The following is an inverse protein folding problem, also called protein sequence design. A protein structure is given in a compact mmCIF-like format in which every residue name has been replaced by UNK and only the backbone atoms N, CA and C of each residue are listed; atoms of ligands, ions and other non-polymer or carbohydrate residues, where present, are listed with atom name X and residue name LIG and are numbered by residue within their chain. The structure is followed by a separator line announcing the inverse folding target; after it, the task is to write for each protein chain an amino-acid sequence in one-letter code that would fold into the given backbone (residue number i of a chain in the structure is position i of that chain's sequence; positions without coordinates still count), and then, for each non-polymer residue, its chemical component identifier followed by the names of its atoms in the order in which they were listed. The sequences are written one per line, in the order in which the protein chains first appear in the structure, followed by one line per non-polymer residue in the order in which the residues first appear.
data_IF_509408733589
#
_entry.id   IF_509408733589
#
_cell.length_a   1.000
_cell.length_b   1.000
_cell.length_c   1.000
_cell.angle_alpha   90.00
_cell.angle_beta   90.00
_cell.angle_gamma   90.00
#
_symmetry.space_group_name_H-M   'P 1'
#
loop_
_entity.id
_entity.type
_entity.pdbx_description
1 polymer ?
#
# COMPACT_ATOMS: atom_id res chain seq x y z
N UNK A 1 -17.45 -13.69 27.57
CA UNK A 1 -16.77 -13.03 26.45
C UNK A 1 -15.11 -13.43 26.09
N UNK A 2 -14.49 -12.73 24.57
CA UNK A 2 -14.04 -13.69 23.62
C UNK A 2 -12.25 -13.70 24.41
N UNK A 3 -12.18 -13.56 25.75
CA UNK A 3 -10.50 -13.62 26.25
C UNK A 3 -9.98 -12.37 25.93
N UNK A 4 -10.18 -11.78 25.46
CA UNK A 4 -8.93 -10.51 25.24
C UNK A 4 -8.82 -9.74 26.73
N UNK A 5 -7.17 -9.81 26.45
CA UNK A 5 -6.65 -8.90 27.86
C UNK A 5 -6.69 -7.31 27.24
N UNK A 6 -6.30 -6.42 28.60
CA UNK A 6 -5.95 -5.28 28.29
C UNK A 6 -5.23 -4.38 27.78
N UNK A 7 -4.25 -5.29 27.85
CA UNK A 7 -3.13 -4.90 26.71
C UNK A 7 -3.49 -5.66 25.10
N UNK A 8 -4.30 -6.79 24.91
CA UNK A 8 -5.02 -6.94 23.59
C UNK A 8 -5.87 -5.54 23.28
N UNK A 9 -6.06 -4.76 23.94
CA UNK A 9 -7.54 -3.73 23.50
C UNK A 9 -6.08 -2.21 23.42
N UNK A 10 -5.43 -1.94 24.19
CA UNK A 10 -3.97 -1.40 23.77
C UNK A 10 -3.29 -1.69 22.91
N UNK A 11 -2.83 -2.48 22.26
CA UNK A 11 -2.29 -3.04 21.09
C UNK A 11 -3.59 -2.76 20.28
N UNK A 12 -4.42 -3.17 20.05
CA UNK A 12 -5.56 -3.00 18.86
C UNK A 12 -5.29 -1.43 18.55
N UNK A 13 -5.39 -0.28 19.86
CA UNK A 13 -5.83 0.93 19.69
C UNK A 13 -4.51 1.31 18.89
N UNK A 14 -3.61 0.96 19.33
CA UNK A 14 -2.21 1.42 18.81
C UNK A 14 -1.89 0.92 17.30
N UNK A 15 -2.47 -0.35 17.04
CA UNK A 15 -1.81 -0.65 15.55
C UNK A 15 -3.29 0.32 14.99
N UNK A 16 -4.25 0.20 15.08
CA UNK A 16 -5.75 1.46 14.40
C UNK A 16 -5.12 3.10 14.59
N UNK A 17 -4.45 3.37 15.51
CA UNK A 17 -4.03 4.81 15.50
C UNK A 17 -2.44 4.69 14.41
N UNK A 18 -1.92 3.90 14.59
CA UNK A 18 -0.45 3.88 14.20
C UNK A 18 -0.80 3.61 12.37
N UNK A 19 -2.16 3.02 12.13
CA UNK A 19 -1.97 3.17 10.76
C UNK A 19 -2.65 4.31 9.93
N UNK A 20 -4.20 5.03 10.27
CA UNK A 20 -4.78 5.86 10.46
C UNK A 20 -3.82 7.27 10.37
N UNK A 21 -2.82 7.24 11.44
CA UNK A 21 -1.65 8.07 11.75
C UNK A 21 -0.50 7.98 11.13
N UNK A 22 -0.57 7.28 10.57
CA UNK A 22 0.95 6.80 9.42
C UNK A 22 0.20 7.76 8.16
N UNK A 23 -0.65 7.50 7.60
CA UNK A 23 -1.39 7.40 6.65
C UNK A 23 -1.99 8.78 6.42
N UNK A 24 -2.26 9.62 7.48
CA UNK A 24 -2.43 10.75 7.67
C UNK A 24 -1.26 11.59 7.40
N UNK A 25 0.05 11.15 8.09
CA UNK A 25 1.17 12.09 8.02
C UNK A 25 2.08 12.06 6.62
N UNK A 26 1.57 10.92 6.19
CA UNK A 26 2.01 10.81 4.60
C UNK A 26 1.76 11.35 3.76
N UNK A 27 0.49 11.55 3.78
CA UNK A 27 -0.53 11.93 2.55
C UNK A 27 -0.88 13.20 2.81
N UNK A 28 -1.43 13.78 4.37
CA UNK A 28 -2.27 15.15 4.42
C UNK A 28 -1.24 15.57 5.05
N UNK A 29 -0.78 16.96 5.16
CA UNK A 29 -0.13 18.09 6.25
C UNK A 29 1.61 18.04 5.48
N UNK A 30 1.95 18.61 6.56
CA UNK A 30 3.37 19.51 6.43
C UNK A 30 4.43 17.80 5.88
N UNK A 31 4.20 17.03 6.69
CA UNK A 31 5.11 15.61 5.86
C UNK A 31 5.12 15.09 4.91
N UNK A 32 3.86 15.30 4.11
CA UNK A 32 3.61 14.74 2.73
C UNK A 32 4.11 14.89 1.38
N UNK A 33 4.58 16.92 2.00
CA UNK A 33 5.55 17.02 0.42
C UNK A 33 6.95 16.55 0.62
N UNK A 34 7.48 16.81 1.76
CA UNK A 34 8.82 16.06 1.90
C UNK A 34 9.04 14.20 2.02
N UNK A 35 7.41 13.79 1.86
CA UNK A 35 7.48 12.37 1.46
C UNK A 35 8.58 11.85 0.25
N UNK A 36 8.99 10.58 0.27
CA UNK A 36 9.31 10.09 -1.09
C UNK A 36 8.29 9.89 -1.87
N UNK A 37 7.11 9.46 -1.67
CA UNK A 37 6.27 9.55 -3.01
C UNK A 37 5.67 10.63 -3.05
N UNK A 38 5.74 11.74 -2.92
CA UNK A 38 5.82 13.53 -3.33
C UNK A 38 6.32 13.66 -4.09
N UNK A 39 8.00 13.08 -4.46
CA UNK A 39 8.57 13.73 -4.73
C UNK A 39 8.49 12.86 -5.94
N UNK A 40 8.57 11.38 -6.02
CA UNK A 40 8.20 10.61 -7.13
C UNK A 40 6.84 10.98 -7.74
N UNK A 41 5.74 12.03 -7.59
CA UNK A 41 4.83 12.45 -7.93
C UNK A 41 5.28 13.62 -8.81
N UNK A 42 6.66 14.06 -8.41
CA UNK A 42 7.08 15.46 -9.44
C UNK A 42 7.99 14.59 -10.85
N UNK A 43 8.28 13.61 -10.48
CA UNK A 43 8.76 12.78 -11.18
C UNK A 43 7.96 12.13 -12.38
N UNK A 44 6.72 11.74 -11.79
CA UNK A 44 5.71 11.32 -12.91
C UNK A 44 5.11 12.47 -13.65
N UNK A 45 5.07 13.46 -13.44
CA UNK A 45 4.55 14.26 -13.98
C UNK A 45 5.65 14.84 -15.12
N UNK A 46 7.09 15.17 -14.84
CA UNK A 46 8.08 15.41 -15.56
C UNK A 46 7.68 14.11 -16.82
N UNK A 47 8.17 13.07 -16.31
CA UNK A 47 7.79 11.60 -17.33
C UNK A 47 6.73 12.06 -18.27
N UNK A 48 5.38 12.16 -17.40
CA UNK A 48 4.53 12.66 -18.67
C UNK A 48 4.48 13.49 -19.55
N UNK A 49 5.14 14.69 -19.32
CA UNK A 49 5.39 16.56 -20.07
C UNK A 49 6.34 15.31 -20.95
N UNK A 50 7.53 15.10 -20.64
CA UNK A 50 8.69 14.54 -21.59
C UNK A 50 7.90 13.15 -22.31
N UNK A 51 6.98 12.61 -22.58
CA UNK A 51 6.72 11.72 -23.12
C UNK A 51 5.53 12.32 -24.26
N UNK A 52 5.16 13.45 -24.08
CA UNK A 52 4.57 14.15 -24.99
C UNK A 52 5.08 14.59 -26.07
N UNK A 53 6.32 14.78 -25.81
CA UNK A 53 7.53 15.61 -27.07
C UNK A 53 7.50 14.49 -27.82
N UNK A 54 7.94 12.81 -27.13
CA UNK A 54 8.36 12.00 -28.02
C UNK A 54 7.98 11.40 -29.10
N UNK A 55 8.45 11.42 -30.12
CA UNK A 55 7.18 10.83 -31.68
C UNK A 55 6.93 9.27 -31.22
N UNK A 56 8.00 8.51 -30.92
CA UNK A 56 7.44 7.42 -30.44
C UNK A 56 7.10 7.42 -29.26
N UNK A 57 5.65 7.08 -28.42
CA UNK A 57 5.78 6.69 -27.38
C UNK A 57 5.50 5.09 -26.71
N UNK A 58 6.40 3.98 -27.67
CA UNK A 58 6.20 2.73 -26.81
C UNK A 58 7.18 2.64 -26.00
N UNK A 59 7.76 3.57 -25.43
CA UNK A 59 8.93 3.10 -23.93
C UNK A 59 7.23 3.70 -23.10
N UNK A 60 7.08 4.71 -23.20
CA UNK A 60 5.80 5.10 -22.37
C UNK A 60 5.05 3.79 -21.93
N UNK A 61 4.21 3.59 -22.78
CA UNK A 61 3.09 2.39 -22.71
C UNK A 61 4.12 1.16 -22.09
N UNK A 62 5.17 0.84 -22.01
CA UNK A 62 5.71 -0.23 -21.86
C UNK A 62 5.84 -0.24 -20.34
N UNK A 63 6.72 1.67 -20.00
CA UNK A 63 6.40 1.52 -18.22
C UNK A 63 5.62 1.51 -17.74
N UNK A 64 4.08 2.05 -18.34
CA UNK A 64 2.37 1.88 -18.04
C UNK A 64 2.60 0.36 -17.80
N UNK A 65 2.23 -0.35 -19.11
CA UNK A 65 2.08 -2.06 -18.42
C UNK A 65 3.40 -2.72 -17.27
N UNK A 66 4.04 -2.30 -17.05
CA UNK A 66 5.13 -2.43 -15.78
C UNK A 66 4.06 -2.26 -14.76
N UNK A 67 3.80 -0.61 -14.90
CA UNK A 67 3.44 -0.67 -13.39
C UNK A 67 2.09 -1.19 -13.28
N UNK A 68 1.16 -1.62 -14.27
CA UNK A 68 -0.20 -2.06 -14.10
C UNK A 68 0.00 -3.70 -13.68
N UNK A 69 0.75 -4.60 -14.39
CA UNK A 69 1.25 -5.64 -14.07
C UNK A 69 1.36 -5.48 -12.39
N UNK A 70 2.77 -5.10 -11.72
CA UNK A 70 2.85 -4.72 -10.20
C UNK A 70 1.78 -5.00 -9.78
N UNK A 71 0.79 -3.76 -10.18
CA UNK A 71 -0.88 -3.52 -9.44
C UNK A 71 -1.17 -5.37 -9.38
N UNK A 72 -1.62 -5.72 -10.81
CA UNK A 72 -2.40 -6.59 -10.99
C UNK A 72 -1.55 -7.74 -9.85
N UNK A 73 -0.12 -7.89 -9.75
CA UNK A 73 0.44 -8.85 -9.17
C UNK A 73 -0.01 -8.46 -7.09
N UNK A 74 0.16 -7.32 -6.74
CA UNK A 74 -0.22 -7.28 -5.50
C UNK A 74 -2.13 -7.72 -5.02
N UNK A 75 -2.81 -6.99 -5.85
CA UNK A 75 -4.26 -7.46 -6.22
C UNK A 75 -4.40 -9.27 -5.95
N UNK A 76 -3.74 -9.76 -7.07
CA UNK A 76 -3.76 -11.48 -6.97
C UNK A 76 -3.20 -12.15 -5.26
N UNK A 77 -2.27 -11.34 -5.16
CA UNK A 77 -1.76 -11.94 -3.58
C UNK A 77 -2.60 -11.44 -3.00
N UNK A 78 -3.41 -10.55 -2.62
CA UNK A 78 -4.36 -9.65 -1.74
C UNK A 78 -5.54 -10.88 -1.48
N UNK A 79 -5.75 -11.31 -2.89
CA UNK A 79 -6.91 -12.45 -3.23
C UNK A 79 -6.44 -13.87 -2.25
N UNK A 80 -5.01 -14.65 -2.81
CA UNK A 80 -4.60 -15.59 -2.34
C UNK A 80 -4.48 -15.42 -0.96
N UNK A 81 -4.02 -14.31 -0.18
CA UNK A 81 -4.26 -13.92 1.19
C UNK A 81 -5.58 -13.97 1.75
N UNK A 82 -6.30 -13.24 1.18
CA UNK A 82 -7.72 -13.77 1.63
C UNK A 82 -8.29 -14.93 1.85
N UNK A 83 -7.98 -15.77 0.82
CA UNK A 83 -8.39 -16.97 0.66
C UNK A 83 -7.36 -17.86 1.81
N UNK A 84 -6.34 -17.70 2.20
CA UNK A 84 -5.84 -18.42 3.46
C UNK A 84 -6.43 -18.22 4.89
N UNK A 85 -6.66 -16.79 5.13
CA UNK A 85 -7.25 -16.87 6.27
C UNK A 85 -8.66 -17.26 5.83
N UNK A 86 -9.43 -17.28 5.07
CA UNK A 86 -10.87 -17.77 5.24
C UNK A 86 -10.65 -19.22 5.67
N UNK A 87 -9.58 -20.38 4.69
CA UNK A 87 -8.98 -21.19 5.27
C UNK A 87 -8.34 -21.97 6.73
N UNK A 88 -7.85 -20.55 7.69
CA UNK A 88 -8.00 -20.34 8.62
C UNK A 88 -8.83 -20.32 9.81
N UNK A 89 -9.90 -20.04 9.36
CA UNK A 89 -11.01 -20.03 9.58
C UNK A 89 -12.10 -21.28 9.44
N UNK A 90 -12.00 -22.15 8.53
CA UNK A 90 -12.34 -23.09 8.56
C UNK A 90 -11.58 -24.62 9.16
N UNK A 91 -10.39 -24.05 9.39
CA UNK A 91 -9.37 -25.20 10.38
C UNK A 91 -9.19 -24.50 12.05
N UNK A 92 -9.69 -23.71 12.12
CA UNK A 92 -9.63 -23.09 13.58
C UNK A 92 -9.37 -23.87 14.77
N UNK A 93 -9.82 -24.92 14.99
CA UNK A 93 -9.98 -26.29 16.17
C UNK A 93 -9.22 -26.70 15.79
N UNK A 94 -8.34 -27.19 14.64
CA UNK A 94 -6.93 -27.51 14.26
C UNK A 94 -5.84 -26.45 14.91
N UNK A 95 -6.30 -25.48 14.43
CA UNK A 95 -4.63 -24.51 14.48
C UNK A 95 -4.63 -24.14 15.87
N UNK A 96 -6.02 -24.31 16.77
CA UNK A 96 -5.82 -23.33 18.17
C UNK A 96 -5.52 -24.67 18.74
N UNK A 97 -5.48 -26.20 18.53
CA UNK A 97 -5.10 -27.13 18.95
C UNK A 97 -3.13 -27.16 18.68
N UNK A 98 -2.52 -26.72 17.64
CA UNK A 98 -0.98 -26.55 17.52
C UNK A 98 -0.41 -25.92 18.40
N UNK A 99 -1.50 -25.01 18.28
CA UNK A 99 -0.66 -23.28 19.17
C UNK A 99 -0.80 -23.72 20.70
N UNK A 100 -1.57 -24.84 21.08
CA UNK A 100 -1.87 -25.07 22.34
C UNK A 100 -0.53 -25.68 22.70
N UNK A 101 -0.18 -26.59 22.13
CA UNK A 101 1.67 -27.09 22.45
C UNK A 101 2.69 -26.37 22.06
N UNK A 102 2.68 -24.86 21.68
CA UNK A 102 3.69 -24.13 21.70
C UNK A 102 4.26 -23.14 23.26
N UNK A 103 4.96 -23.47 23.88
CA UNK A 103 5.26 -22.85 24.69
C UNK A 103 5.32 -21.29 25.02
N UNK A 104 5.18 -20.67 23.80
CA UNK A 104 5.31 -19.38 24.09
C UNK A 104 3.99 -18.44 23.64
N UNK A 105 3.15 -19.30 23.35
CA UNK A 105 1.51 -18.87 23.07
C UNK A 105 0.56 -18.82 24.02
N UNK A 106 -0.35 -17.84 24.52
CA UNK A 106 -1.03 -17.74 25.38
C UNK A 106 -2.33 -18.48 25.13
N UNK A 107 -2.93 -19.42 26.08
CA UNK A 107 -4.34 -20.38 25.88
C UNK A 107 -5.18 -19.07 24.91
N UNK A 108 -5.83 -19.40 23.49
CA UNK A 108 -6.28 -18.44 22.99
C UNK A 108 -8.04 -19.25 23.25
N UNK A 109 -8.99 -18.42 22.82
CA UNK A 109 -10.66 -18.85 22.86
C UNK A 109 -10.68 -18.95 21.05
N UNK A 110 -11.57 -19.89 21.40
CA UNK A 110 -12.07 -20.37 19.39
C UNK A 110 -12.31 -18.71 19.14
N UNK A 111 -13.08 -18.28 19.60
CA UNK A 111 -13.51 -16.72 19.41
C UNK A 111 -12.92 -16.09 19.38
N UNK A 112 -11.47 -15.20 19.92
CA UNK A 112 -10.57 -14.57 19.66
C UNK A 112 -9.56 -14.97 18.35
N UNK A 113 -9.24 -16.34 18.24
CA UNK A 113 -8.74 -16.81 17.02
C UNK A 113 -9.51 -16.33 15.68
N UNK A 114 -10.71 -17.04 15.59
CA UNK A 114 -12.05 -16.47 14.93
C UNK A 114 -12.00 -14.84 14.22
N UNK A 115 -12.11 -13.77 15.52
CA UNK A 115 -12.12 -12.49 15.35
C UNK A 115 -10.58 -12.31 14.73
N UNK A 116 -9.10 -12.29 15.41
CA UNK A 116 -8.18 -12.19 14.77
C UNK A 116 -7.80 -12.43 12.86
N UNK A 117 -8.75 -13.77 12.98
CA UNK A 117 -8.64 -14.17 11.18
C UNK A 117 -9.24 -13.25 10.45
N UNK A 118 -10.99 -13.08 11.07
CA UNK A 118 -11.82 -11.69 10.32
C UNK A 118 -10.82 -10.86 10.21
N UNK A 119 -10.54 -10.21 10.94
CA UNK A 119 -9.63 -9.07 11.55
C UNK A 119 -8.35 -9.16 10.32
N UNK A 120 -7.85 -9.91 10.14
CA UNK A 120 -7.11 -10.21 9.17
C UNK A 120 -7.46 -9.82 7.78
N UNK A 121 -8.19 -11.13 7.75
CA UNK A 121 -9.10 -11.10 6.13
C UNK A 121 -9.61 -9.80 5.90
N UNK A 122 -10.07 -8.61 6.69
CA UNK A 122 -10.78 -7.27 6.39
C UNK A 122 -9.12 -6.77 5.96
N UNK A 123 -8.15 -6.81 6.82
CA UNK A 123 -7.21 -5.61 6.39
C UNK A 123 -6.90 -6.07 4.83
N UNK A 124 -6.43 -7.51 4.43
CA UNK A 124 -6.41 -8.33 3.37
C UNK A 124 -7.50 -7.60 2.13
N UNK A 125 -8.48 -7.65 2.41
CA UNK A 125 -9.50 -7.09 1.69
C UNK A 125 -9.55 -5.69 1.44
N UNK A 126 -9.08 -4.67 2.52
CA UNK A 126 -8.66 -3.32 2.17
C UNK A 126 -7.78 -3.07 1.18
N UNK A 127 -6.45 -4.15 1.33
CA UNK A 127 -5.50 -4.08 0.57
C UNK A 127 -5.64 -4.36 -1.08
N UNK A 128 -6.46 -5.47 -0.96
CA UNK A 128 -7.11 -6.14 -2.80
C UNK A 128 -7.92 -4.49 -3.19
N UNK A 129 -9.00 -3.91 -2.49
CA UNK A 129 -9.71 -2.82 -3.26
C UNK A 129 -9.03 -1.80 -3.64
N UNK A 130 -7.39 -1.15 -2.91
CA UNK A 130 -6.47 -0.05 -2.94
C UNK A 130 -5.95 -0.92 -4.42
N UNK A 131 -5.76 -2.11 -4.62
CA UNK A 131 -5.41 -1.82 -5.42
C UNK A 131 -5.68 -2.49 -6.68
N UNK A 132 -6.68 -3.06 -6.91
CA UNK A 132 -7.58 -3.25 -8.04
C UNK A 132 -7.92 -1.61 -8.16
N UNK A 133 -8.50 -0.29 -7.36
CA UNK A 133 -8.44 0.55 -7.59
C UNK A 133 -7.13 1.24 -8.71
N UNK A 134 -6.24 0.78 -7.92
CA UNK A 134 -4.77 1.59 -8.45
C UNK A 134 -4.44 1.06 -9.99
N UNK A 135 -4.70 -0.59 -10.26
CA UNK A 135 -4.87 -1.56 -11.40
C UNK A 135 -5.84 -0.34 -12.50
N UNK A 136 -7.22 -0.36 -12.51
CA UNK A 136 -8.24 0.78 -13.05
C UNK A 136 -7.38 1.99 -13.19
N UNK A 137 -6.96 2.59 -12.22
CA UNK A 137 -6.41 4.05 -12.67
C UNK A 137 -5.10 4.05 -13.48
N UNK A 138 -4.42 2.86 -13.47
CA UNK A 138 -3.25 2.93 -14.40
C UNK A 138 -3.87 2.88 -16.08
N UNK A 139 -4.96 1.36 -16.17
CA UNK A 139 -5.49 1.63 -17.45
C UNK A 139 -6.08 2.89 -17.59
N UNK A 140 -6.77 3.72 -16.77
CA UNK A 140 -7.10 4.85 -17.33
C UNK A 140 -6.23 5.63 -18.22
N UNK A 141 -5.24 5.95 -17.03
CA UNK A 141 -3.90 6.47 -17.48
C UNK A 141 -3.07 6.14 -18.80
N UNK A 142 -3.52 4.59 -19.19
CA UNK A 142 -2.81 4.50 -20.22
C UNK A 142 -3.57 4.62 -21.39
N UNK A 143 -5.07 4.65 -21.53
CA UNK A 143 -5.81 5.21 -22.60
C UNK A 143 -5.89 7.10 -22.13
N UNK A 144 -5.47 7.61 -21.80
CA UNK A 144 -5.35 9.15 -21.75
C UNK A 144 -4.10 9.38 -22.38
N UNK A 145 -2.53 8.67 -21.96
CA UNK A 145 -1.36 8.88 -22.77
C UNK A 145 -1.53 8.52 -24.10
N UNK A 146 -2.37 7.57 -24.60
CA UNK A 146 -2.57 6.98 -26.11
C UNK A 146 -3.73 8.36 -26.78
N UNK A 147 -4.16 9.55 -25.84
CA UNK A 147 -4.99 9.91 -26.66
C UNK A 147 -4.84 11.23 -26.46
N UNK A 148 -3.48 11.51 -26.32
CA UNK A 148 -2.69 12.79 -26.20
C UNK A 148 -2.04 13.14 -27.35
N UNK A 149 -3.11 14.60 -27.83
CA UNK A 149 -2.63 14.89 -29.48
C UNK A 149 -0.53 14.46 -29.95
N UNK A 150 -0.75 14.64 -31.08
CA UNK A 150 0.66 14.61 -31.84
C UNK A 150 1.58 15.71 -31.01
N UNK A 151 2.90 15.50 -31.16
CA UNK A 151 3.61 16.61 -31.10
C UNK A 151 3.38 18.11 -31.26
N UNK A 152 3.30 17.55 -32.76
CA UNK A 152 3.17 19.12 -33.57
C UNK A 152 1.93 19.88 -32.78
N UNK A 153 0.94 19.52 -32.10
CA UNK A 153 0.35 20.13 -31.20
C UNK A 153 0.70 21.08 -29.76
N UNK A 154 1.73 20.58 -28.99
CA UNK A 154 1.87 20.64 -27.81
C UNK A 154 1.51 21.89 -27.11
N UNK A 155 1.73 23.19 -27.85
CA UNK A 155 1.44 24.79 -27.48
C UNK A 155 -0.19 24.49 -27.76
N UNK A 156 -0.84 23.89 -28.22
CA UNK A 156 -2.59 23.94 -28.37
C UNK A 156 -3.02 23.78 -26.61
N UNK A 157 -4.44 24.34 -26.21
CA UNK A 157 -4.65 24.32 -25.01
C UNK A 157 -5.28 22.62 -24.63
N UNK A 158 -5.30 22.17 -25.70
CA UNK A 158 -6.37 20.72 -25.14
C UNK A 158 -4.92 19.87 -25.27
N UNK A 159 -3.98 20.13 -25.46
CA UNK A 159 -3.00 19.32 -25.24
C UNK A 159 -1.96 19.24 -23.96
N UNK A 160 -2.49 20.67 -23.48
CA UNK A 160 -1.95 21.01 -21.96
C UNK A 160 -2.76 20.46 -21.06
N UNK A 161 -4.08 20.53 -21.29
CA UNK A 161 -5.30 19.85 -20.86
C UNK A 161 -5.04 18.29 -20.20
N UNK A 162 -4.84 17.58 -21.75
CA UNK A 162 -4.74 15.98 -21.69
C UNK A 162 -3.44 15.81 -20.63
N UNK A 163 -2.69 16.23 -20.84
CA UNK A 163 -1.17 16.36 -20.10
C UNK A 163 -1.73 16.22 -18.71
N UNK A 164 -2.22 17.35 -18.22
CA UNK A 164 -2.46 17.76 -16.68
C UNK A 164 -3.69 16.37 -16.54
N UNK A 165 -4.77 15.99 -16.88
CA UNK A 165 -5.41 15.14 -16.74
C UNK A 165 -4.85 13.88 -16.70
N UNK A 166 -3.42 13.69 -17.68
CA UNK A 166 -3.02 12.08 -17.55
C UNK A 166 -2.09 11.95 -16.05
N UNK A 167 -1.21 13.39 -15.93
CA UNK A 167 -0.10 13.25 -14.83
C UNK A 167 -1.45 12.82 -13.82
N UNK A 168 -2.43 13.50 -13.46
CA UNK A 168 -3.60 13.79 -12.13
C UNK A 168 -4.09 12.13 -12.07
N UNK A 169 -4.36 11.83 -13.11
CA UNK A 169 -4.08 9.87 -13.39
C UNK A 169 -3.18 8.86 -12.70
N UNK A 170 -2.03 9.08 -13.20
CA UNK A 170 -1.02 8.61 -12.84
C UNK A 170 -0.53 8.55 -11.40
N UNK A 171 -0.83 9.95 -10.78
CA UNK A 171 -0.20 10.16 -9.27
C UNK A 171 -1.44 9.74 -8.55
N UNK A 172 -3.06 9.31 -8.96
CA UNK A 172 -3.52 8.89 -8.39
C UNK A 172 -3.62 7.74 -8.19
N UNK A 173 -3.37 6.68 -9.03
CA UNK A 173 -2.99 5.55 -9.46
C UNK A 173 -2.04 4.82 -7.98
N UNK A 174 -0.68 5.76 -8.53
CA UNK A 174 0.68 5.49 -7.60
C UNK A 174 0.15 5.26 -5.66
N UNK A 175 -0.86 6.92 -5.63
CA UNK A 175 -1.55 7.01 -4.18
C UNK A 175 -2.01 5.76 -3.72
N UNK A 176 -2.99 4.89 -4.70
CA UNK A 176 -3.59 4.05 -4.47
C UNK A 176 -2.75 2.73 -4.27
N UNK A 177 -1.94 2.27 -4.85
CA UNK A 177 -0.68 1.21 -5.21
C UNK A 177 -0.29 1.56 -3.28
N UNK A 178 0.16 2.57 -3.33
CA UNK A 178 1.16 3.02 -1.70
C UNK A 178 0.13 2.91 -0.60
N UNK A 179 -1.11 3.03 -1.24
CA UNK A 179 -2.14 2.44 0.29
C UNK A 179 -2.19 1.08 0.76
N UNK A 180 -1.99 -0.02 -0.32
CA UNK A 180 -2.46 -1.16 -0.80
C UNK A 180 -1.22 -1.64 0.14
N UNK A 181 -0.07 -1.24 -0.49
CA UNK A 181 1.58 -1.78 0.38
C UNK A 181 1.34 -1.27 1.60
N UNK A 182 1.29 -0.34 2.10
CA UNK A 182 0.86 -0.15 3.41
C UNK A 182 0.12 -0.98 3.84
N UNK A 183 -1.72 -1.61 3.52
CA UNK A 183 -1.68 -2.91 4.30
C UNK A 183 -1.44 -3.75 4.37
N UNK A 184 -0.46 -4.22 3.41
CA UNK A 184 0.39 -5.46 3.85
C UNK A 184 1.62 -5.18 4.60
N UNK A 185 2.29 -4.02 4.77
CA UNK A 185 3.05 -3.70 5.80
C UNK A 185 2.30 -3.94 7.34
N UNK A 186 1.35 -3.90 7.40
CA UNK A 186 0.31 -3.97 8.82
C UNK A 186 -0.54 -4.92 8.93
N UNK A 187 -0.58 -6.19 7.91
CA UNK A 187 -1.11 -7.18 7.92
C UNK A 187 0.35 -8.12 8.28
N UNK A 188 1.40 -7.73 7.80
CA UNK A 188 2.97 -8.34 8.78
C UNK A 188 2.46 -8.44 10.24
N UNK A 189 2.65 -6.68 10.81
CA UNK A 189 2.97 -6.32 12.15
C UNK A 189 1.51 -7.45 12.88
N UNK A 190 0.19 -7.29 12.29
CA UNK A 190 -1.25 -7.91 12.69
C UNK A 190 -0.88 -9.54 13.35
N UNK A 191 -0.28 -10.21 12.00
CA UNK A 191 0.01 -11.34 12.15
C UNK A 191 0.98 -11.49 13.58
N UNK A 192 2.02 -10.66 14.26
CA UNK A 192 2.31 -10.90 15.84
C UNK A 192 1.12 -11.12 16.82
N UNK A 193 -0.01 -10.76 16.43
CA UNK A 193 -1.19 -10.72 17.40
C UNK A 193 -1.82 -12.22 17.26
N UNK A 194 -1.33 -13.21 16.94
CA UNK A 194 -1.80 -14.07 16.76
C UNK A 194 -0.76 -15.19 17.96
N UNK A 195 0.57 -14.66 17.78
CA UNK A 195 1.40 -14.88 19.00
C UNK A 195 0.94 -14.44 20.29
N UNK A 196 1.25 -12.97 20.71
CA UNK A 196 1.28 -12.23 22.07
C UNK A 196 1.07 -11.05 21.57
N UNK A 197 0.09 -10.72 22.67
CA UNK A 197 -0.51 -8.99 22.51
C UNK A 197 0.86 -7.60 22.63
N UNK A 198 1.78 -7.90 23.26
CA UNK A 198 3.03 -7.49 22.85
C UNK A 198 3.87 -7.60 21.87
N UNK A 199 4.21 -9.16 21.38
CA UNK A 199 4.67 -8.79 19.66
C UNK A 199 3.55 -7.71 18.99
N UNK A 200 2.47 -8.08 19.13
CA UNK A 200 1.73 -7.49 18.19
C UNK A 200 2.15 -5.75 18.10
N UNK A 201 2.15 -5.08 19.45
CA UNK A 201 2.39 -3.44 20.07
C UNK A 201 3.80 -3.67 19.25
N UNK A 202 5.14 -4.42 19.60
CA UNK A 202 6.62 -3.85 18.91
C UNK A 202 6.29 -4.57 17.77
N UNK A 203 5.86 -5.33 17.21
CA UNK A 203 5.84 -5.16 15.74
C UNK A 203 5.55 -4.32 14.95
N UNK A 204 4.12 -3.70 15.72
CA UNK A 204 3.61 -2.43 14.76
C UNK A 204 4.16 -1.14 15.27
N UNK A 205 4.89 -1.01 15.87
CA UNK A 205 5.98 -0.01 16.58
C UNK A 205 7.12 0.05 15.40
N UNK A 206 7.76 -1.41 15.21
CA UNK A 206 8.69 -1.75 14.02
C UNK A 206 8.37 -1.28 12.51
N UNK A 207 7.26 -1.63 12.48
CA UNK A 207 6.96 -1.75 11.14
C UNK A 207 6.53 0.46 11.20
N UNK A 208 6.25 0.60 11.63
CA UNK A 208 5.76 2.31 11.59
C UNK A 208 7.43 2.80 11.70
N UNK A 209 7.74 2.25 12.38
CA UNK A 209 9.59 2.63 12.24
C UNK A 209 10.61 2.90 11.21
N UNK A 210 10.07 1.10 10.45
CA UNK A 210 10.57 0.98 9.11
C UNK A 210 10.02 2.21 8.11
N UNK A 211 8.52 2.05 7.97
CA UNK A 211 7.84 2.63 6.91
C UNK A 211 8.51 4.07 7.13
N UNK A 212 8.37 4.47 8.07
CA UNK A 212 8.70 6.29 8.40
C UNK A 212 10.46 6.31 7.87
N UNK A 213 10.94 5.95 8.33
CA UNK A 213 12.28 5.71 7.92
C UNK A 213 12.34 5.66 6.29
N UNK A 214 11.52 5.08 5.73
CA UNK A 214 11.48 4.77 4.12
C UNK A 214 11.27 5.75 3.68
N UNK A 215 10.00 6.25 4.12
CA UNK A 215 9.96 7.44 3.38
C UNK A 215 10.35 8.81 3.54
N UNK A 216 11.38 9.16 4.47
CA UNK A 216 11.80 10.24 5.10
C UNK A 216 13.47 10.09 5.32
N UNK A 217 13.80 9.37 5.79
CA UNK A 217 15.42 8.77 5.78
C UNK A 217 16.21 7.60 5.28
N UNK A 218 15.55 6.90 3.66
CA UNK A 218 16.36 6.23 3.00
C UNK A 218 17.30 7.05 2.53
N UNK A 219 18.26 6.01 2.20
CA UNK A 219 19.13 6.22 0.89
C UNK A 219 18.67 6.68 -0.47
N UNK A 220 17.44 6.11 -0.90
CA UNK A 220 16.55 6.45 -1.66
C UNK A 220 15.76 7.75 -1.80
N UNK A 221 15.45 8.21 -0.60
CA UNK A 221 15.10 9.53 -0.25
C UNK A 221 16.38 10.98 -0.33
N UNK A 222 17.30 9.93 0.37
CA UNK A 222 18.68 11.06 0.25
C UNK A 222 19.05 11.31 -1.62
N UNK A 223 18.87 10.67 -2.46
CA UNK A 223 19.20 11.18 -3.19
C UNK A 223 18.41 12.16 -3.87
N UNK A 224 17.00 12.50 -3.78
CA UNK A 224 16.79 13.69 -4.30
C UNK A 224 17.30 14.86 -3.50
N UNK A 225 17.71 14.54 -2.77
CA UNK A 225 18.37 15.99 -1.29
C UNK A 225 19.38 16.21 -1.33
N UNK A 226 20.44 15.45 -2.22
CA UNK A 226 21.72 15.92 -2.28
C UNK A 226 21.78 16.70 -3.36
N UNK A 227 22.35 18.38 -3.21
CA UNK A 227 22.60 19.58 -4.24
C UNK A 227 23.24 18.36 -5.24
N UNK A 228 23.08 18.39 -6.73
CA UNK A 228 24.17 17.69 -7.26
C UNK A 228 25.76 18.50 -7.01
N UNK A 229 26.24 17.19 -7.58
CA UNK A 229 27.79 17.32 -7.90
C UNK A 229 28.11 18.32 -9.31
#
# INVERSE_FOLDING_TARGET
MAGFTTIDMIALIFFVASWLGYGVAVEKGPHAERSLNSRMNLRRARWIQESVRRENRIIDTQVMNGLQNGTAFFASTSLIAIGGSLALLQSTDRVVAIFADLPFTAPTSRAAWEIKVIGLAVIFAHAFFKFAWSYRLFNYCAILLGAIPPRERLEEQETKEAVRETIAMNIAAGRHFNRGQRAFFFALAYLGWFIDPWLFLTATAAVLTVMWRRQFASESARIFTRPGH
#
